data_IF_728710425326
#
_entry.id   IF_728710425326
#
_cell.length_a   1.000
_cell.length_b   1.000
_cell.length_c   1.000
_cell.angle_alpha   90.00
_cell.angle_beta   90.00
_cell.angle_gamma   90.00
#
_symmetry.space_group_name_H-M   'P 1'
#
loop_
_entity.id
_entity.type
_entity.pdbx_description
1 polymer ?
#
# COMPACT_ATOMS: atom_id res chain seq x y z
N UNK A 1 -0.27 33.59 -10.25
CA UNK A 1 -1.62 32.48 -10.74
C UNK A 1 -1.29 32.00 -9.48
N UNK A 2 -2.78 32.29 -9.33
CA UNK A 2 -3.44 31.78 -7.73
C UNK A 2 -3.52 30.52 -8.22
N UNK A 3 -2.93 29.48 -7.66
CA UNK A 3 -3.02 28.28 -7.08
C UNK A 3 -4.20 27.86 -6.49
N UNK A 4 -5.22 27.18 -7.37
CA UNK A 4 -7.08 27.05 -6.95
C UNK A 4 -6.24 26.03 -6.31
N UNK A 5 -7.38 26.40 -5.05
CA UNK A 5 -7.52 25.07 -3.72
C UNK A 5 -8.28 23.62 -4.51
N UNK A 6 -7.45 23.28 -4.68
CA UNK A 6 -8.98 21.69 -5.62
C UNK A 6 -9.84 21.10 -4.59
N UNK A 7 -9.33 21.18 -3.58
CA UNK A 7 -10.68 20.83 -2.17
C UNK A 7 -11.68 21.68 -2.39
N UNK A 8 -11.87 22.68 -3.21
CA UNK A 8 -12.73 23.74 -3.35
C UNK A 8 -13.83 23.42 -4.26
N UNK A 9 -13.15 22.04 -5.46
CA UNK A 9 -13.71 21.94 -6.72
C UNK A 9 -14.80 20.57 -6.37
N UNK A 10 -14.26 19.99 -5.28
CA UNK A 10 -14.95 18.68 -5.02
C UNK A 10 -16.61 18.99 -4.07
N UNK A 11 -17.33 18.05 -4.41
CA UNK A 11 -19.06 17.47 -4.16
C UNK A 11 -18.67 17.94 -2.35
N UNK A 12 -17.72 16.96 -1.67
CA UNK A 12 -17.54 16.27 -0.76
C UNK A 12 -16.11 16.78 0.00
N UNK A 13 -15.58 16.49 1.36
CA UNK A 13 -13.89 15.81 1.57
C UNK A 13 -14.17 14.66 1.96
N UNK A 14 -13.45 14.25 1.47
CA UNK A 14 -13.21 12.38 1.74
C UNK A 14 -11.83 12.59 2.28
N UNK A 15 -11.18 13.28 2.91
CA UNK A 15 -9.58 12.91 3.73
C UNK A 15 -9.86 12.14 4.46
N UNK A 16 -10.49 12.42 5.80
CA UNK A 16 -10.97 11.64 6.97
C UNK A 16 -10.62 10.16 6.06
N UNK A 17 -11.65 9.94 5.13
CA UNK A 17 -11.50 8.19 4.46
C UNK A 17 -10.54 7.67 4.40
N UNK A 18 -9.94 8.94 3.56
CA UNK A 18 -8.22 8.45 2.69
C UNK A 18 -7.54 8.20 3.96
N UNK A 19 -6.93 9.03 4.65
CA UNK A 19 -6.82 9.14 5.91
C UNK A 19 -6.71 8.14 7.12
N UNK A 20 -7.77 6.61 7.45
CA UNK A 20 -7.95 6.09 7.84
C UNK A 20 -6.72 5.21 8.16
N UNK A 21 -6.58 4.58 9.53
CA UNK A 21 -5.16 3.79 10.10
C UNK A 21 -5.37 2.54 9.68
N UNK A 22 -6.61 2.02 9.22
CA UNK A 22 -6.69 0.59 8.91
C UNK A 22 -6.19 0.17 7.17
N UNK A 23 -6.03 1.16 6.55
CA UNK A 23 -5.71 1.35 5.45
C UNK A 23 -4.41 2.14 5.07
N UNK A 24 -3.35 1.45 5.49
CA UNK A 24 -1.74 2.58 6.11
C UNK A 24 -1.22 2.74 4.23
N UNK A 25 -1.60 1.66 3.69
CA UNK A 25 -1.43 1.97 2.03
C UNK A 25 -1.97 3.34 1.28
N UNK A 26 -3.15 3.10 1.30
CA UNK A 26 -3.96 4.62 1.12
C UNK A 26 -3.37 5.61 1.98
N UNK A 27 -3.90 5.59 3.23
CA UNK A 27 -2.73 6.73 3.91
C UNK A 27 -2.05 7.10 3.58
N UNK A 28 -0.78 6.31 2.83
CA UNK A 28 0.49 6.54 2.90
C UNK A 28 0.70 7.32 1.45
N UNK A 29 -0.24 6.95 0.62
CA UNK A 29 0.15 7.93 -0.58
C UNK A 29 -0.89 8.94 -1.12
N UNK A 30 -1.75 8.89 -0.05
CA UNK A 30 -2.44 10.39 -0.15
C UNK A 30 -2.11 11.43 0.83
N UNK A 31 -1.32 10.91 1.99
CA UNK A 31 -0.60 12.11 2.25
C UNK A 31 0.93 12.54 1.50
N UNK A 32 1.41 11.68 0.76
CA UNK A 32 2.79 11.71 -0.12
C UNK A 32 1.95 12.49 -1.18
N UNK A 33 0.97 11.99 -1.97
CA UNK A 33 0.61 12.38 -3.72
C UNK A 33 -0.68 12.90 -3.91
N UNK A 34 -1.38 13.30 -2.90
CA UNK A 34 -2.66 13.81 -2.82
C UNK A 34 -2.59 14.95 -2.00
N UNK A 35 -1.70 15.67 -1.02
CA UNK A 35 -1.25 16.21 -0.06
C UNK A 35 -0.13 16.91 0.04
N UNK A 36 0.93 16.16 -1.13
CA UNK A 36 1.74 16.92 -1.64
C UNK A 36 3.27 16.74 -0.19
N UNK A 37 2.92 16.08 0.94
CA UNK A 37 3.25 16.21 2.55
C UNK A 37 5.17 15.23 1.65
N UNK A 38 6.20 15.76 1.86
CA UNK A 38 7.34 15.77 1.89
C UNK A 38 8.02 14.23 2.66
N UNK A 39 8.88 13.88 1.88
CA UNK A 39 9.02 12.07 2.35
C UNK A 39 9.63 12.31 3.80
N UNK A 40 10.43 13.00 4.06
CA UNK A 40 10.62 12.81 5.59
C UNK A 40 9.70 13.10 6.61
N UNK A 41 8.52 13.46 6.47
CA UNK A 41 7.38 13.83 6.97
C UNK A 41 7.30 13.19 8.27
N UNK A 42 6.85 13.44 9.26
CA UNK A 42 6.74 12.39 10.49
C UNK A 42 5.67 11.33 10.36
N UNK A 43 4.21 11.79 9.58
CA UNK A 43 3.35 11.17 9.53
C UNK A 43 3.39 10.39 7.92
N UNK A 44 4.01 10.50 7.05
CA UNK A 44 4.47 9.88 5.78
C UNK A 44 5.17 8.47 6.22
N UNK A 45 6.46 9.31 6.83
CA UNK A 45 7.10 7.63 8.16
C UNK A 45 6.31 7.03 8.57
N UNK A 46 5.60 7.25 9.13
CA UNK A 46 4.55 6.33 9.67
C UNK A 46 3.97 5.81 9.04
N UNK A 47 3.40 6.32 7.79
CA UNK A 47 2.21 5.29 7.42
C UNK A 47 2.77 4.57 6.71
N UNK A 48 4.32 4.70 5.94
CA UNK A 48 5.02 3.83 5.47
C UNK A 48 5.38 2.42 6.56
N UNK A 49 5.74 2.53 7.18
CA UNK A 49 6.15 1.62 8.21
C UNK A 49 5.03 0.61 8.65
N UNK A 50 3.61 1.21 8.70
CA UNK A 50 2.95 0.71 9.26
C UNK A 50 1.81 -0.28 8.18
N UNK A 51 2.45 0.22 6.54
CA UNK A 51 1.97 -0.64 5.40
C UNK A 51 2.87 -2.25 5.82
N UNK A 52 4.04 -2.59 6.51
CA UNK A 52 4.73 -3.63 6.95
C UNK A 52 4.15 -4.22 7.89
N UNK A 53 3.52 -3.60 8.62
CA UNK A 53 3.38 -4.41 10.16
C UNK A 53 1.71 -4.49 10.10
N UNK A 54 0.39 -3.89 9.62
CA UNK A 54 -0.45 -4.60 9.70
C UNK A 54 -1.34 -4.07 8.20
N UNK A 55 -2.56 -4.78 8.34
CA UNK A 55 -3.28 -4.78 7.31
C UNK A 55 -2.35 -6.13 6.06
N UNK A 56 -2.89 -6.05 4.64
CA UNK A 56 -2.80 -7.11 3.46
C UNK A 56 -1.42 -7.20 3.34
N UNK A 57 -0.50 -6.49 3.42
CA UNK A 57 1.06 -6.69 3.26
C UNK A 57 1.30 -8.00 3.98
N UNK A 58 1.45 -7.42 5.31
CA UNK A 58 1.99 -8.80 6.12
C UNK A 58 1.14 -10.12 6.09
N UNK A 59 0.03 -9.68 6.14
CA UNK A 59 -0.77 -10.91 5.66
C UNK A 59 -0.07 -12.04 4.11
N UNK A 60 -0.38 -10.86 3.39
CA UNK A 60 0.18 -11.74 2.14
C UNK A 60 1.25 -12.49 2.14
N UNK A 61 2.56 -11.72 2.69
CA UNK A 61 4.01 -12.17 3.09
C UNK A 61 4.07 -13.25 4.03
N UNK A 62 2.98 -13.27 5.14
CA UNK A 62 2.94 -14.34 5.90
C UNK A 62 2.37 -15.98 4.91
N UNK A 63 1.46 -15.19 4.27
CA UNK A 63 0.43 -16.80 3.74
C UNK A 63 1.70 -17.38 2.45
N UNK A 64 3.04 -16.20 1.77
CA UNK A 64 3.42 -16.45 0.93
C UNK A 64 4.83 -17.81 1.26
N UNK A 65 4.84 -17.76 2.89
CA UNK A 65 5.72 -18.61 3.89
C UNK A 65 4.86 -19.89 3.92
N UNK A 66 3.39 -19.96 3.81
CA UNK A 66 2.60 -21.57 3.81
C UNK A 66 3.18 -22.41 3.23
N UNK A 67 3.39 -23.91 3.53
CA UNK A 67 3.76 -24.51 2.43
C UNK A 67 2.86 -24.95 0.83
N UNK A 68 1.69 -24.73 1.34
CA UNK A 68 0.44 -24.42 -0.13
C UNK A 68 0.84 -23.62 -0.60
N UNK A 69 1.65 -22.39 -0.46
CA UNK A 69 1.58 -21.34 -1.52
C UNK A 69 2.80 -21.62 -1.84
N UNK A 70 3.83 -22.60 -0.92
CA UNK A 70 5.08 -22.52 -2.18
C UNK A 70 5.16 -24.00 -2.77
N UNK A 71 4.15 -24.72 -2.93
CA UNK A 71 3.75 -25.73 -4.19
C UNK A 71 3.00 -25.24 -5.02
N UNK A 72 2.67 -23.44 -4.78
CA UNK A 72 2.39 -22.59 -6.66
C UNK A 72 3.74 -22.31 -7.15
N UNK A 73 4.76 -22.48 -7.02
CA UNK A 73 6.09 -21.88 -7.42
C UNK A 73 5.85 -22.01 -8.46
N UNK A 74 6.23 -23.49 -8.79
CA UNK A 74 6.27 -23.90 -10.50
C UNK A 74 4.36 -23.22 -11.44
N UNK A 75 3.68 -22.54 -10.90
CA UNK A 75 2.54 -22.07 -11.51
C UNK A 75 2.56 -20.02 -11.29
N UNK A 76 4.25 -19.90 -10.84
CA UNK A 76 4.09 -18.83 -10.61
C UNK A 76 3.46 -17.26 -11.52
N UNK A 77 2.93 -17.67 -12.97
CA UNK A 77 2.61 -16.98 -13.90
C UNK A 77 1.15 -17.57 -14.04
N UNK A 78 0.51 -18.66 -14.25
CA UNK A 78 -0.58 -19.43 -14.76
C UNK A 78 -1.99 -19.65 -13.46
N UNK A 79 -1.22 -19.61 -12.23
CA UNK A 79 -2.05 -19.37 -10.89
C UNK A 79 -2.56 -17.69 -10.74
N UNK A 80 -3.55 -17.53 -11.63
CA UNK A 80 -3.93 -16.18 -11.30
C UNK A 80 -3.95 -15.11 -10.08
N UNK A 81 -4.53 -15.78 -9.30
CA UNK A 81 -4.76 -15.29 -7.88
C UNK A 81 -3.69 -15.66 -6.70
N UNK A 82 -2.93 -16.72 -6.83
CA UNK A 82 -2.04 -17.36 -5.98
C UNK A 82 -0.63 -17.07 -6.80
N UNK A 83 -0.25 -17.57 -8.01
CA UNK A 83 0.93 -17.16 -8.39
C UNK A 83 1.43 -16.24 -7.87
N UNK A 84 3.32 -16.50 -7.76
CA UNK A 84 3.69 -15.01 -7.33
C UNK A 84 4.31 -13.64 -7.58
N UNK A 85 4.18 -13.89 -9.73
CA UNK A 85 4.10 -12.66 -10.10
C UNK A 85 2.95 -11.58 -9.85
N UNK A 86 1.71 -12.24 -9.13
CA UNK A 86 0.76 -11.74 -9.06
C UNK A 86 0.26 -10.80 -7.84
N UNK A 87 1.32 -11.56 -6.69
CA UNK A 87 1.12 -10.97 -5.27
C UNK A 87 2.60 -10.11 -5.45
N UNK A 88 3.58 -10.36 -6.02
CA UNK A 88 4.72 -9.10 -5.87
C UNK A 88 4.23 -8.18 -6.11
N UNK A 89 3.21 -7.95 -7.58
CA UNK A 89 2.46 -6.61 -7.95
C UNK A 89 1.34 -5.67 -7.19
N UNK A 90 0.64 -6.83 -6.98
CA UNK A 90 0.07 -6.53 -5.46
C UNK A 90 0.59 -6.01 -4.20
N UNK A 91 1.83 -5.97 -3.78
CA UNK A 91 2.98 -5.89 -2.88
C UNK A 91 3.44 -4.50 -3.24
N UNK A 92 4.20 -4.26 -4.60
CA UNK A 92 4.21 -3.25 -5.23
C UNK A 92 2.97 -1.95 -5.15
N UNK A 93 2.01 -2.50 -5.47
CA UNK A 93 0.82 -1.63 -5.84
C UNK A 93 0.65 -0.70 -4.43
N UNK A 94 0.87 -1.54 -3.42
CA UNK A 94 0.36 -1.55 -1.75
C UNK A 94 1.83 -0.49 -0.96
N UNK A 95 2.63 -0.14 -1.74
CA UNK A 95 4.03 0.50 -1.43
C UNK A 95 4.82 -0.62 -0.49
N UNK A 96 4.68 -1.67 -0.55
CA UNK A 96 5.99 -2.76 0.18
C UNK A 96 6.89 -2.46 0.36
N UNK A 97 7.67 -2.36 1.29
CA UNK A 97 9.26 -2.22 1.36
C UNK A 97 9.92 -3.18 1.39
N UNK A 98 11.20 -3.35 0.15
CA UNK A 98 12.10 -4.27 0.67
C UNK A 98 12.64 -4.35 1.92
N UNK A 99 12.97 -5.15 2.72
CA UNK A 99 14.00 -5.53 4.05
C UNK A 99 14.64 -7.24 3.66
N UNK A 100 14.94 -7.82 4.91
CA UNK A 100 15.57 -8.61 5.13
C UNK A 100 15.00 -9.95 5.36
N UNK A 101 13.60 -9.67 5.50
CA UNK A 101 12.40 -10.72 5.42
C UNK A 101 12.18 -11.87 4.78
#
# INVERSE_FOLDING_TARGET
>A
MKVLDWKSLLKADATNWLLEEENPSVRYFTLKDIQDKPGPDPEVQQAKRDIMQFGIVPNILHKQREPEYLKTYPKFYTNKYKGLVWQLIVLAEMGAEANSQ
#
